data_IF_781561285367
#
_entry.id   IF_781561285367
#
_cell.length_a   1.000
_cell.length_b   1.000
_cell.length_c   1.000
_cell.angle_alpha   90.00
_cell.angle_beta   90.00
_cell.angle_gamma   90.00
#
_symmetry.space_group_name_H-M   'P 1'
#
loop_
_entity.id
_entity.type
_entity.pdbx_description
1 polymer ?
#
# COMPACT_ATOMS: atom_id res chain seq x y z
N UNK A 1 -22.06 10.36 8.71
CA UNK A 1 -21.25 10.20 7.63
C UNK A 1 -20.02 11.31 8.02
N UNK A 2 -20.12 12.89 8.08
CA UNK A 2 -19.36 13.29 8.25
C UNK A 2 -18.00 12.75 9.10
N UNK A 3 -18.17 11.98 10.16
CA UNK A 3 -17.15 11.67 11.09
C UNK A 3 -16.24 10.67 10.49
N UNK A 4 -16.90 9.83 9.70
CA UNK A 4 -16.79 8.47 9.20
C UNK A 4 -15.57 8.80 8.17
N UNK A 5 -15.93 10.18 7.51
CA UNK A 5 -15.07 10.67 6.75
C UNK A 5 -13.59 11.23 7.13
N UNK A 6 -13.82 11.97 8.10
CA UNK A 6 -12.99 12.45 8.75
C UNK A 6 -11.76 11.64 9.61
N UNK A 7 -12.10 10.65 10.02
CA UNK A 7 -11.72 9.69 10.39
C UNK A 7 -10.34 8.89 9.35
N UNK A 8 -11.23 8.23 8.11
CA UNK A 8 -10.58 7.98 7.02
C UNK A 8 -9.54 8.97 6.28
N UNK A 9 -9.77 10.48 6.23
CA UNK A 9 -9.08 10.88 5.69
C UNK A 9 -7.37 11.61 6.64
N UNK A 10 -7.88 11.28 8.24
CA UNK A 10 -6.79 11.13 9.03
C UNK A 10 -5.69 10.02 9.16
N UNK A 11 -6.44 8.89 8.64
CA UNK A 11 -5.48 7.47 8.19
C UNK A 11 -4.81 7.16 7.35
N UNK A 12 -5.21 8.24 6.10
CA UNK A 12 -4.57 8.36 5.07
C UNK A 12 -3.48 9.52 5.16
N UNK A 13 -3.65 10.45 5.56
CA UNK A 13 -2.38 11.08 6.25
C UNK A 13 -1.07 10.46 6.88
N UNK A 14 -1.65 9.76 7.58
CA UNK A 14 -0.69 9.51 8.79
C UNK A 14 0.65 8.02 7.83
N UNK A 15 -0.51 7.41 7.04
CA UNK A 15 -0.15 6.37 6.42
C UNK A 15 0.70 6.85 5.38
N UNK A 16 0.57 8.11 4.69
CA UNK A 16 1.30 8.39 3.87
C UNK A 16 2.97 9.25 4.31
N UNK A 17 2.81 9.62 5.47
CA UNK A 17 4.17 9.72 5.98
C UNK A 17 4.86 8.01 6.59
N UNK A 18 4.50 7.56 6.96
CA UNK A 18 4.89 5.89 6.78
C UNK A 18 5.40 5.31 6.11
N UNK A 19 4.74 5.83 4.94
CA UNK A 19 5.70 5.29 3.85
C UNK A 19 6.86 5.94 3.53
N UNK A 20 7.09 6.99 3.53
CA UNK A 20 8.25 7.48 3.54
C UNK A 20 9.35 8.00 3.79
N UNK A 21 8.68 7.47 6.03
CA UNK A 21 10.02 7.51 6.26
C UNK A 21 10.23 5.94 6.39
N UNK A 22 9.18 4.94 5.73
CA UNK A 22 9.77 4.05 5.50
C UNK A 22 10.55 3.29 4.61
N UNK A 23 10.33 4.04 3.18
CA UNK A 23 11.42 4.49 2.22
C UNK A 23 13.10 4.94 2.53
N UNK A 24 12.79 5.77 3.50
CA UNK A 24 13.80 6.55 4.17
C UNK A 24 14.80 5.57 4.56
N UNK A 25 14.16 5.01 5.33
CA UNK A 25 14.87 3.93 6.65
C UNK A 25 15.58 2.83 5.51
N UNK A 26 14.63 2.09 4.82
CA UNK A 26 14.80 1.23 3.95
C UNK A 26 16.41 1.73 3.30
N UNK A 27 16.53 3.25 2.48
CA UNK A 27 17.23 3.08 1.91
C UNK A 27 19.12 3.36 2.58
N UNK A 28 18.53 3.85 4.12
CA UNK A 28 19.45 4.26 5.47
C UNK A 28 20.30 2.89 5.41
N UNK A 29 19.11 1.52 5.60
CA UNK A 29 19.67 0.28 6.20
C UNK A 29 20.40 0.07 5.22
N UNK A 30 19.81 -0.34 3.89
CA UNK A 30 20.63 -0.64 2.55
C UNK A 30 22.03 0.20 2.27
N UNK A 31 22.50 1.44 2.96
CA UNK A 31 23.44 2.09 2.84
C UNK A 31 24.25 1.59 3.95
N UNK A 32 24.18 1.57 5.22
CA UNK A 32 24.76 1.02 6.04
C UNK A 32 25.55 -0.48 6.12
N UNK A 33 24.29 -1.35 5.52
CA UNK A 33 24.75 -2.49 5.10
C UNK A 33 26.24 -2.66 3.97
N UNK A 34 26.00 -1.82 3.12
CA UNK A 34 26.92 -1.59 2.43
C UNK A 34 28.96 -0.99 2.86
N UNK A 35 28.42 -0.43 3.73
CA UNK A 35 29.49 0.35 4.49
C UNK A 35 30.29 -0.91 5.02
N UNK A 36 29.39 -1.30 5.83
CA UNK A 36 29.02 -2.68 6.97
C UNK A 36 30.78 -3.66 6.03
N UNK A 37 29.90 -3.56 5.29
CA UNK A 37 30.70 -4.73 3.88
C UNK A 37 32.04 -4.11 3.40
N UNK A 38 31.84 -3.13 2.70
CA UNK A 38 33.63 -2.09 2.50
C UNK A 38 34.78 -2.31 3.73
N UNK A 39 33.98 -1.91 4.89
CA UNK A 39 35.22 -1.44 5.62
C UNK A 39 35.16 -3.27 6.49
N UNK A 40 34.77 -3.98 6.60
CA UNK A 40 34.50 -5.26 7.34
C UNK A 40 34.32 -5.19 8.28
N UNK A 41 33.16 -4.64 9.08
CA UNK A 41 32.61 -4.50 10.29
C UNK A 41 31.99 -5.80 11.03
N UNK A 42 31.71 -5.54 12.12
CA UNK A 42 31.12 -7.27 12.84
C UNK A 42 29.47 -7.75 11.87
N UNK A 43 29.86 -9.02 11.87
CA UNK A 43 28.58 -9.65 11.00
C UNK A 43 27.40 -9.07 12.05
N UNK A 44 27.94 -9.41 13.52
CA UNK A 44 26.49 -9.07 14.39
C UNK A 44 25.33 -7.79 13.59
N UNK A 45 26.52 -6.80 13.49
CA UNK A 45 25.83 -5.70 13.31
C UNK A 45 24.79 -5.30 11.48
N UNK A 46 25.30 -6.52 10.62
CA UNK A 46 25.01 -6.70 9.27
C UNK A 46 23.92 -7.31 9.52
N UNK A 47 23.30 -8.39 10.57
CA UNK A 47 22.43 -9.13 10.96
C UNK A 47 21.31 -8.21 11.48
N UNK A 48 21.87 -7.42 12.16
CA UNK A 48 20.50 -6.39 13.05
C UNK A 48 20.18 -5.44 11.82
N UNK A 49 20.56 -4.99 11.19
CA UNK A 49 20.14 -4.11 10.05
C UNK A 49 19.14 -5.04 8.74
N UNK A 50 19.95 -6.32 8.63
CA UNK A 50 19.03 -7.12 7.34
C UNK A 50 17.35 -7.67 8.18
N UNK A 51 17.46 -7.50 10.05
CA UNK A 51 16.71 -8.15 10.26
C UNK A 51 15.26 -7.18 10.03
N UNK A 52 15.82 -5.28 9.92
CA UNK A 52 14.94 -4.37 10.57
C UNK A 52 14.95 -4.53 8.22
N UNK A 53 15.25 -4.55 7.88
CA UNK A 53 14.64 -4.34 6.29
C UNK A 53 13.78 -5.59 6.04
N UNK A 54 13.94 -6.75 6.73
CA UNK A 54 12.88 -7.63 6.49
C UNK A 54 11.51 -7.07 7.52
N UNK A 55 11.65 -7.16 8.26
CA UNK A 55 10.06 -6.36 9.33
C UNK A 55 9.68 -5.50 8.78
N UNK A 56 10.35 -4.47 8.05
CA UNK A 56 9.87 -3.13 7.07
C UNK A 56 9.17 -3.33 5.87
N UNK A 57 9.77 -4.72 5.08
CA UNK A 57 9.43 -5.14 3.75
C UNK A 57 7.76 -5.88 3.99
N UNK A 58 8.20 -7.13 5.30
CA UNK A 58 7.08 -7.80 5.68
C UNK A 58 5.87 -6.83 5.62
N UNK A 59 5.86 -5.71 6.91
CA UNK A 59 4.80 -4.67 7.26
C UNK A 59 3.89 -4.42 6.02
N UNK A 60 4.65 -3.62 4.80
CA UNK A 60 4.28 -2.61 3.93
C UNK A 60 3.44 -4.26 3.11
N UNK A 61 4.47 -5.07 2.93
CA UNK A 61 3.44 -5.77 1.66
C UNK A 61 2.49 -6.60 2.54
N UNK A 62 2.38 -6.97 4.01
CA UNK A 62 1.18 -7.06 4.54
C UNK A 62 -0.14 -6.28 4.44
N UNK A 63 0.18 -5.19 4.36
CA UNK A 63 -0.51 -3.66 4.53
C UNK A 63 -1.22 -3.38 2.94
N UNK A 64 -0.34 -3.71 1.79
CA UNK A 64 -0.65 -3.58 0.38
C UNK A 64 -1.24 -4.90 -0.01
N UNK A 65 -0.84 -6.16 0.37
CA UNK A 65 -1.86 -7.18 0.29
C UNK A 65 -2.86 -7.16 0.65
N UNK A 66 -3.19 -7.15 1.85
CA UNK A 66 -4.58 -6.77 2.09
C UNK A 66 -5.91 -5.71 1.66
N UNK A 67 -5.23 -4.32 1.05
CA UNK A 67 -5.79 -3.32 0.33
C UNK A 67 -6.05 -3.79 -0.50
N UNK A 68 -5.11 -4.70 -1.51
CA UNK A 68 -5.30 -5.14 -2.99
C UNK A 68 -6.66 -6.08 -3.12
N UNK A 69 -6.54 -7.32 -2.05
CA UNK A 69 -7.68 -8.26 -1.58
C UNK A 69 -9.01 -7.59 -1.06
N UNK A 70 -8.79 -6.12 -0.30
CA UNK A 70 -10.39 -5.81 -0.53
C UNK A 70 -10.89 -4.95 -1.63
N UNK A 71 -9.96 -4.47 -2.07
CA UNK A 71 -10.22 -3.64 -3.59
C UNK A 71 -10.97 -4.80 -5.04
N UNK A 72 -9.73 -6.10 -4.71
CA UNK A 72 -10.44 -7.10 -6.07
C UNK A 72 -11.42 -8.20 -5.70
N UNK A 73 -11.99 -7.60 -4.09
CA UNK A 73 -13.23 -8.15 -3.50
C UNK A 73 -14.37 -7.42 -4.00
N UNK A 74 -14.52 -6.03 -3.70
CA UNK A 74 -15.43 -5.55 -3.54
C UNK A 74 -15.28 -5.32 -5.36
N UNK A 75 -14.71 -5.38 -6.43
CA UNK A 75 -14.53 -5.30 -7.70
C UNK A 75 -15.34 -6.61 -8.43
N UNK A 76 -15.31 -7.96 -7.63
CA UNK A 76 -15.84 -9.15 -7.73
C UNK A 76 -17.61 -8.96 -7.56
N UNK A 77 -17.59 -8.04 -6.45
CA UNK A 77 -19.02 -8.03 -5.89
C UNK A 77 -19.45 -7.04 -6.87
N UNK A 78 -19.20 -6.44 -7.34
CA UNK A 78 -19.46 -5.28 -8.20
C UNK A 78 -19.65 -5.79 -9.31
N UNK A 79 -18.97 -6.59 -10.24
CA UNK A 79 -19.29 -7.44 -11.57
C UNK A 79 -20.08 -8.13 -11.13
N UNK A 80 -20.31 -9.20 -9.91
CA UNK A 80 -21.54 -10.17 -10.05
C UNK A 80 -22.88 -9.47 -9.64
N UNK A 81 -22.94 -8.19 -8.82
CA UNK A 81 -24.39 -7.42 -8.81
C UNK A 81 -24.53 -6.97 -10.52
N UNK A 82 -23.73 -6.27 -11.60
CA UNK A 82 -24.09 -5.86 -12.45
C UNK A 82 -24.62 -6.79 -13.92
N UNK A 83 -23.48 -8.05 -13.26
CA UNK A 83 -24.62 -9.01 -14.15
C UNK A 83 -25.54 -10.30 -13.53
N UNK A 84 -25.98 -10.01 -12.79
CA UNK A 84 -27.11 -10.32 -12.45
C UNK A 84 -28.19 -9.21 -12.67
N UNK A 85 -29.42 -10.34 -13.19
CA UNK A 85 -30.78 -10.39 -13.50
C UNK A 85 -31.49 -9.13 -12.58
N UNK A 86 -31.15 -8.32 -12.43
CA UNK A 86 -31.73 -7.29 -11.31
C UNK A 86 -33.33 -6.70 -11.56
N UNK A 87 -33.53 -7.09 -12.60
CA UNK A 87 -34.95 -6.52 -13.01
C UNK A 87 -35.67 -7.44 -12.65
N UNK A 88 -35.33 -8.97 -12.24
CA UNK A 88 -36.22 -9.78 -11.94
C UNK A 88 -36.41 -10.37 -10.57
N UNK A 89 -35.43 -9.33 -9.70
CA UNK A 89 -34.97 -9.55 -8.52
C UNK A 89 -36.54 -8.59 -7.27
N UNK A 90 -36.84 -9.34 -6.29
CA UNK A 90 -38.08 -8.59 -5.34
C UNK A 90 -37.07 -7.07 -5.16
N UNK A 91 -38.33 -6.04 -5.08
CA UNK A 91 -38.11 -4.43 -5.70
C UNK A 91 -37.24 -4.09 -4.15
N UNK A 92 -36.78 -4.53 -2.80
CA UNK A 92 -35.98 -4.26 -1.79
C UNK A 92 -34.61 -4.78 -2.31
N UNK A 93 -34.44 -5.75 -2.76
CA UNK A 93 -33.12 -5.40 -3.43
C UNK A 93 -32.83 -5.26 -4.56
N UNK A 94 -33.74 -4.78 -5.27
CA UNK A 94 -33.42 -3.94 -6.65
C UNK A 94 -32.80 -2.75 -6.42
N UNK A 95 -33.42 -1.83 -5.30
CA UNK A 95 -33.37 -0.90 -4.43
C UNK A 95 -32.00 -0.86 -4.32
N UNK A 96 -31.67 -1.73 -3.14
CA UNK A 96 -30.03 -1.91 -2.80
C UNK A 96 -29.16 -2.77 -3.91
N UNK A 97 -29.35 -2.79 -4.60
CA UNK A 97 -28.35 -3.33 -6.17
C UNK A 97 -28.20 -1.94 -6.75
N UNK A 98 -29.35 -0.97 -6.98
CA UNK A 98 -29.17 0.42 -7.91
C UNK A 98 -28.65 0.95 -6.72
N UNK A 99 -28.60 1.17 -5.21
CA UNK A 99 -27.98 1.69 -4.10
C UNK A 99 -26.13 1.30 -4.54
N UNK A 100 -26.09 0.24 -4.18
CA UNK A 100 -24.58 -0.42 -4.62
C UNK A 100 -24.22 0.20 -6.36
N UNK A 101 -25.03 -0.09 -7.14
CA UNK A 101 -24.21 0.31 -8.22
C UNK A 101 -24.05 1.70 -8.43
N UNK A 102 -25.16 2.44 -7.86
CA UNK A 102 -24.62 4.20 -7.89
C UNK A 102 -23.47 4.97 -7.15
N UNK A 103 -23.41 3.62 -6.41
CA UNK A 103 -21.99 3.97 -5.17
C UNK A 103 -21.02 3.07 -6.20
N UNK A 104 -20.92 2.63 -6.60
CA UNK A 104 -20.04 1.26 -7.07
C UNK A 104 -19.23 1.81 -8.60
N UNK A 105 -20.18 3.11 -9.51
CA UNK A 105 -19.38 3.56 -10.62
C UNK A 105 -18.55 4.62 -10.04
N UNK A 106 -19.08 5.29 -8.81
CA UNK A 106 -17.54 5.81 -8.45
C UNK A 106 -16.55 4.77 -7.96
N UNK A 107 -16.04 4.60 -9.29
CA UNK A 107 -14.61 3.30 -8.94
C UNK A 107 -14.42 3.34 -7.64
N UNK A 108 -14.89 1.85 -6.82
CA UNK A 108 -14.54 1.41 -5.56
C UNK A 108 -13.20 0.78 -6.02
N UNK A 109 -12.50 1.62 -6.40
CA UNK A 109 -11.41 1.61 -6.48
C UNK A 109 -11.27 1.71 -4.62
N UNK A 110 -10.84 1.68 -3.73
CA UNK A 110 -10.11 2.41 -2.54
C UNK A 110 -9.87 3.68 -2.80
N UNK A 111 -10.11 4.36 -3.37
CA UNK A 111 -10.02 5.49 -3.78
C UNK A 111 -9.52 6.77 -2.17
N UNK A 112 -8.82 6.00 -1.75
CA UNK A 112 -8.50 6.78 -0.61
C UNK A 112 -7.80 7.83 -0.76
N UNK A 113 -8.92 9.09 -1.05
CA UNK A 113 -8.11 10.10 -0.84
C UNK A 113 -7.50 10.74 -2.38
N UNK A 114 -8.10 10.79 -3.45
CA UNK A 114 -6.78 11.61 -4.85
C UNK A 114 -5.08 10.38 -4.54
N UNK A 115 -4.74 10.13 -4.10
CA UNK A 115 -3.10 9.85 -3.85
C UNK A 115 -2.65 8.86 -4.00
N UNK A 116 -3.32 7.38 -3.30
CA UNK A 116 -2.69 6.18 -3.64
C UNK A 116 -3.49 5.09 -2.65
N UNK A 117 -3.93 4.22 -3.72
CA UNK A 117 -4.62 3.20 -3.93
C UNK A 117 -3.61 1.79 -3.04
N UNK A 118 -3.98 1.19 -2.43
CA UNK A 118 -3.80 0.32 -1.48
C UNK A 118 -3.56 -1.08 -2.64
N UNK A 119 -2.19 -1.28 -3.35
CA UNK A 119 -1.85 -2.30 -4.08
C UNK A 119 -0.73 -3.06 -4.61
N UNK A 120 -0.24 -4.40 -4.90
CA UNK A 120 1.09 -4.62 -5.00
C UNK A 120 2.01 -3.32 -5.98
N UNK A 121 1.69 -3.02 -6.82
CA UNK A 121 1.51 -1.85 -7.64
C UNK A 121 2.36 -1.04 -6.81
N UNK A 122 2.08 -0.12 -5.90
CA UNK A 122 2.23 0.56 -4.81
C UNK A 122 3.53 0.37 -4.42
N UNK A 123 3.68 -1.32 -3.71
CA UNK A 123 4.69 -1.78 -3.06
C UNK A 123 6.03 -2.00 -4.05
N UNK A 124 5.92 -2.12 -5.15
CA UNK A 124 7.15 -1.80 -6.28
C UNK A 124 7.30 -1.01 -7.14
N UNK A 125 6.87 0.59 -6.59
CA UNK A 125 7.31 1.52 -6.40
C UNK A 125 7.86 2.08 -5.48
N UNK A 126 7.84 1.66 -4.09
CA UNK A 126 8.46 2.20 -3.15
C UNK A 126 9.70 0.99 -3.15
N UNK A 127 9.91 0.05 -3.62
CA UNK A 127 11.17 -1.00 -3.36
C UNK A 127 11.92 -0.48 -4.56
N UNK A 128 11.35 -0.06 -5.67
CA UNK A 128 12.23 0.92 -6.97
C UNK A 128 12.57 1.84 -5.88
N UNK A 129 11.82 2.79 -5.13
CA UNK A 129 12.21 4.22 -5.17
C UNK A 129 13.64 4.16 -3.91
N UNK A 130 13.61 3.08 -3.16
CA UNK A 130 14.86 2.82 -1.74
C UNK A 130 15.51 2.47 -2.57
N UNK A 131 15.77 1.45 -3.67
CA UNK A 131 16.98 1.37 -4.14
C UNK A 131 17.38 1.95 -4.95
N UNK A 132 16.65 3.60 -5.84
CA UNK A 132 16.90 4.69 -6.53
C UNK A 132 18.08 5.48 -5.47
N UNK A 133 17.24 5.56 -4.34
CA UNK A 133 17.84 6.38 -3.70
C UNK A 133 18.99 6.04 -2.70
N UNK A 134 19.36 4.68 -2.40
CA UNK A 134 20.44 4.02 -1.87
C UNK A 134 21.43 4.33 -2.99
N UNK A 135 21.43 3.99 -4.33
CA UNK A 135 22.18 4.40 -5.64
C UNK A 135 22.39 5.51 -5.42
N UNK A 136 21.69 6.96 -5.10
CA UNK A 136 21.99 7.90 -5.10
C UNK A 136 23.12 8.25 -3.97
N UNK A 137 22.21 7.93 -2.79
CA UNK A 137 23.75 7.84 -1.78
C UNK A 137 25.10 7.56 -1.86
N UNK A 138 24.98 6.07 -2.33
CA UNK A 138 26.19 5.76 -2.58
C UNK A 138 27.20 6.18 -3.66
N UNK A 139 26.57 6.49 -4.93
CA UNK A 139 27.20 7.94 -5.69
C UNK A 139 27.65 8.80 -5.41
N UNK A 140 26.96 9.68 -4.79
CA UNK A 140 27.20 10.57 -3.75
C UNK A 140 29.10 10.34 -2.89
N UNK A 141 28.83 9.20 -2.71
CA UNK A 141 30.67 9.17 -1.32
C UNK A 141 31.60 8.91 -2.55
N UNK A 142 31.34 7.92 -3.60
CA UNK A 142 32.01 8.08 -4.23
C UNK A 142 32.86 8.76 -5.14
#
# INVERSE_FOLDING_TARGET
>A
MKSTILFFSGFQRSRFILLIIGVLTLSLNFYEISEIISYGRDIYDCLFHFLIIIDIFAYVFLFNYAGQEFTDHNEHIFTTVYNVQWYVTPIHVQKLILFLLQRGNKTVSLNFGIVFVLSMELFAALAKASISYFTVVCSMQL
#
